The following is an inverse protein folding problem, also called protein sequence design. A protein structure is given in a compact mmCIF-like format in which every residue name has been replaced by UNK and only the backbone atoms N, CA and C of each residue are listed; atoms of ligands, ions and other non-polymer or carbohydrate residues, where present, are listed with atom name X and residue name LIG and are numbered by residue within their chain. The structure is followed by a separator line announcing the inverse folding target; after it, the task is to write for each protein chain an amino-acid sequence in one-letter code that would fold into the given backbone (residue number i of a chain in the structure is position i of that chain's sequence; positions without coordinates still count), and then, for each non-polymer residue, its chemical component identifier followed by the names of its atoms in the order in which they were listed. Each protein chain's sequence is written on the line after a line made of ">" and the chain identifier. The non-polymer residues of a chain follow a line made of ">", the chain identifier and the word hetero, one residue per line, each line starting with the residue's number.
data_IF_872433031089
#
_entry.id   IF_872433031089
#
_cell.length_a   1.000
_cell.length_b   1.000
_cell.length_c   1.000
_cell.angle_alpha   90.00
_cell.angle_beta   90.00
_cell.angle_gamma   90.00
#
_symmetry.space_group_name_H-M   'P 1'
#
loop_
_entity.id
_entity.type
_entity.pdbx_description
1 polymer ?
#
# COMPACT_ATOMS: atom_id res chain seq x y z
N UNK A 1 -3.89 20.99 -24.89
CA UNK A 1 -3.32 20.37 -25.81
C UNK A 1 -2.71 18.82 -26.03
N UNK A 2 -2.21 18.95 -24.62
CA UNK A 2 -1.66 17.19 -24.49
C UNK A 2 -3.13 16.13 -24.32
N UNK A 3 -3.99 16.14 -24.35
CA UNK A 3 -5.09 15.33 -24.91
C UNK A 3 -5.10 14.96 -25.92
N UNK A 4 -4.66 16.27 -27.13
CA UNK A 4 -4.99 16.29 -28.61
C UNK A 4 -4.37 15.62 -28.61
N UNK A 5 -3.16 15.82 -29.02
CA UNK A 5 -1.49 15.17 -28.77
C UNK A 5 -1.64 13.64 -28.13
N UNK A 6 -2.09 13.48 -27.17
CA UNK A 6 -2.41 11.97 -27.47
C UNK A 6 -3.60 11.04 -27.97
N UNK A 7 -4.65 11.55 -28.09
CA UNK A 7 -5.45 11.57 -29.37
C UNK A 7 -5.24 10.88 -30.67
N UNK A 8 -4.30 12.40 -31.17
CA UNK A 8 -3.55 12.44 -32.61
C UNK A 8 -2.65 11.26 -32.42
N UNK A 9 -2.13 10.76 -31.66
CA UNK A 9 -0.75 9.86 -31.57
C UNK A 9 -1.71 8.34 -31.38
N UNK A 10 -2.69 7.90 -31.14
CA UNK A 10 -3.04 7.16 -30.53
C UNK A 10 -3.61 6.37 -32.39
N UNK A 11 -4.74 7.38 -32.82
CA UNK A 11 -5.94 7.77 -33.96
C UNK A 11 -4.49 7.37 -34.99
N UNK A 12 -3.59 8.45 -35.00
CA UNK A 12 -2.35 8.17 -36.13
C UNK A 12 -1.70 6.74 -36.39
N UNK A 13 -1.28 6.30 -35.15
CA UNK A 13 -0.54 4.59 -35.14
C UNK A 13 -1.88 3.54 -35.42
N UNK A 14 -2.93 4.12 -35.21
CA UNK A 14 -3.92 2.72 -35.67
C UNK A 14 -4.18 2.85 -37.04
N UNK A 15 -4.18 4.21 -37.46
CA UNK A 15 -4.76 4.51 -38.56
C UNK A 15 -3.59 3.81 -39.78
N UNK A 16 -1.91 4.14 -39.44
CA UNK A 16 -1.09 3.93 -39.77
C UNK A 16 -0.91 2.01 -39.99
N UNK A 17 -1.26 1.38 -38.81
CA UNK A 17 -1.51 -0.42 -39.53
C UNK A 17 -2.29 -1.24 -40.01
N UNK A 18 -3.51 0.19 -40.28
CA UNK A 18 -4.69 -0.63 -41.41
C UNK A 18 -4.86 0.30 -42.86
N UNK A 19 -3.60 1.13 -43.26
CA UNK A 19 -3.28 1.39 -44.68
C UNK A 19 -2.87 0.53 -45.55
N UNK A 20 -2.40 -0.89 -45.55
CA UNK A 20 -2.50 -1.51 -46.07
C UNK A 20 -4.01 -2.37 -46.66
N UNK A 21 -4.75 -2.90 -45.50
CA UNK A 21 -5.80 -3.10 -45.90
C UNK A 21 -6.75 -2.02 -46.56
N UNK A 22 -6.38 -1.03 -46.08
CA UNK A 22 -7.41 0.14 -47.16
C UNK A 22 -6.63 -0.07 -48.23
N UNK A 23 -5.37 -0.14 -48.83
CA UNK A 23 -5.15 -0.69 -49.66
C UNK A 23 -5.74 -1.43 -50.88
N UNK A 24 -6.11 -2.55 -50.50
CA UNK A 24 -6.52 -3.53 -51.05
C UNK A 24 -7.93 -3.31 -51.63
N UNK A 25 -8.69 -2.87 -50.57
CA UNK A 25 -10.18 -2.35 -50.47
C UNK A 25 -10.27 -1.46 -52.20
N UNK A 26 -9.50 -0.57 -52.08
CA UNK A 26 -9.46 0.74 -53.41
C UNK A 26 -9.12 0.12 -53.93
N UNK A 27 -8.04 -0.85 -54.50
CA UNK A 27 -7.15 -1.47 -55.64
C UNK A 27 -8.40 -3.00 -56.39
N UNK A 28 -8.56 -3.82 -55.13
CA UNK A 28 -9.16 -4.84 -55.22
C UNK A 28 -8.33 -5.87 -55.94
N UNK A 29 -7.08 -5.96 -55.58
CA UNK A 29 -6.30 -6.51 -56.14
C UNK A 29 -5.77 -7.21 -54.88
N UNK A 30 -5.62 -8.60 -54.72
CA UNK A 30 -4.83 -9.41 -53.93
C UNK A 30 -3.28 -8.86 -53.21
N UNK A 31 -3.33 -8.26 -52.10
CA UNK A 31 -2.18 -8.01 -51.73
C UNK A 31 -0.89 -9.42 -51.83
N UNK A 32 0.49 -8.56 -52.06
CA UNK A 32 1.15 -9.27 -51.57
C UNK A 32 1.77 -10.08 -50.02
N UNK A 33 2.48 -11.41 -50.19
CA UNK A 33 2.40 -11.57 -48.55
C UNK A 33 3.68 -11.03 -48.13
N UNK A 34 4.63 -10.29 -48.68
CA UNK A 34 5.62 -8.82 -48.29
C UNK A 34 4.49 -8.10 -47.37
N UNK A 35 3.61 -7.46 -48.13
CA UNK A 35 2.70 -6.56 -47.19
C UNK A 35 2.10 -6.93 -45.86
N UNK A 36 1.54 -8.07 -45.87
CA UNK A 36 0.73 -8.99 -44.85
C UNK A 36 1.95 -8.68 -43.65
N UNK A 37 3.11 -9.09 -44.03
CA UNK A 37 4.41 -9.32 -42.99
C UNK A 37 4.01 -7.46 -42.23
N UNK A 38 4.41 -7.07 -43.40
CA UNK A 38 4.41 -5.18 -42.99
C UNK A 38 3.28 -4.68 -42.10
N UNK A 39 1.89 -5.03 -42.68
CA UNK A 39 0.97 -5.04 -41.75
C UNK A 39 0.48 -5.54 -40.43
N UNK A 40 1.56 -6.67 -39.98
CA UNK A 40 1.33 -7.00 -38.75
C UNK A 40 2.39 -6.75 -37.83
N UNK A 41 3.92 -6.44 -38.33
CA UNK A 41 4.71 -5.62 -38.01
C UNK A 41 3.98 -4.11 -36.96
N UNK A 42 3.39 -3.38 -38.45
CA UNK A 42 3.05 -2.47 -37.76
C UNK A 42 2.26 -2.35 -36.90
N UNK A 43 0.61 -3.58 -36.89
CA UNK A 43 -0.10 -3.72 -35.79
C UNK A 43 0.75 -4.06 -34.22
N UNK A 44 1.31 -5.01 -34.47
CA UNK A 44 2.40 -5.32 -33.26
C UNK A 44 2.91 -3.99 -32.56
N UNK A 45 4.05 -3.24 -33.61
CA UNK A 45 4.25 -2.27 -32.94
C UNK A 45 3.09 -1.12 -32.46
N UNK A 46 1.92 -0.81 -33.27
CA UNK A 46 0.55 0.22 -32.47
C UNK A 46 0.55 -0.58 -31.39
N UNK A 47 0.16 -1.77 -30.83
CA UNK A 47 -0.21 -2.44 -30.07
C UNK A 47 1.15 -2.39 -28.27
N UNK A 48 2.19 -2.26 -28.61
CA UNK A 48 3.61 -1.71 -28.18
C UNK A 48 3.61 -0.27 -27.88
N UNK A 49 3.11 0.56 -28.98
CA UNK A 49 2.50 2.13 -28.60
C UNK A 49 1.68 2.29 -27.71
N UNK A 50 1.17 2.11 -27.78
CA UNK A 50 -0.34 2.13 -26.88
C UNK A 50 -0.31 2.55 -25.49
N UNK A 51 0.28 1.30 -24.51
CA UNK A 51 0.67 1.72 -23.16
C UNK A 51 2.07 2.75 -23.16
N UNK A 52 2.96 2.78 -24.10
CA UNK A 52 4.28 3.56 -23.64
C UNK A 52 3.22 5.00 -23.73
N UNK A 53 2.34 5.40 -24.59
CA UNK A 53 2.01 6.76 -24.33
C UNK A 53 0.72 7.01 -23.48
N UNK A 54 0.04 6.23 -22.93
CA UNK A 54 -0.20 6.83 -21.73
C UNK A 54 0.15 6.65 -20.65
N UNK A 55 1.42 5.76 -20.59
CA UNK A 55 2.82 5.59 -19.43
C UNK A 55 2.74 7.57 -19.44
N UNK A 56 3.18 7.72 -20.79
CA UNK A 56 3.78 9.50 -21.39
C UNK A 56 3.12 10.21 -20.62
N UNK A 57 1.96 10.68 -21.31
CA UNK A 57 0.78 11.40 -21.09
C UNK A 57 -0.34 11.46 -19.59
N UNK A 58 -0.23 9.91 -19.38
CA UNK A 58 -0.75 9.68 -17.93
C UNK A 58 -0.10 10.13 -16.72
N UNK A 59 -0.23 11.12 -16.26
CA UNK A 59 0.43 11.63 -15.13
C UNK A 59 0.23 10.96 -13.79
N UNK A 60 -1.09 10.03 -13.72
CA UNK A 60 -1.56 9.62 -12.62
C UNK A 60 -0.82 7.87 -12.54
N UNK A 61 -1.60 7.50 -13.52
CA UNK A 61 -1.13 6.44 -14.34
C UNK A 61 1.16 5.94 -14.02
N UNK A 62 1.30 7.33 -14.22
CA UNK A 62 2.52 7.02 -14.04
C UNK A 62 3.00 6.47 -12.51
N UNK A 63 2.44 7.77 -11.77
CA UNK A 63 2.70 7.78 -10.43
C UNK A 63 2.26 6.57 -9.62
N UNK A 64 1.49 5.68 -10.41
CA UNK A 64 0.57 4.80 -9.68
C UNK A 64 1.55 3.32 -10.24
N UNK A 65 2.29 3.48 -11.64
CA UNK A 65 3.06 2.64 -12.08
C UNK A 65 4.49 2.41 -11.75
N UNK A 66 5.23 3.64 -11.55
CA UNK A 66 6.12 4.06 -10.56
C UNK A 66 5.88 3.23 -9.14
N UNK A 67 4.97 4.00 -8.31
CA UNK A 67 4.91 3.77 -7.04
C UNK A 67 4.87 2.23 -7.21
N UNK A 68 4.16 1.21 -7.95
CA UNK A 68 4.28 -0.45 -8.21
C UNK A 68 5.22 -1.14 -8.43
N UNK A 69 6.04 -0.39 -9.35
CA UNK A 69 7.68 -0.51 -9.39
C UNK A 69 8.54 -0.20 -8.28
N UNK A 70 8.27 0.88 -7.67
CA UNK A 70 9.13 1.20 -6.46
C UNK A 70 8.76 0.22 -5.12
N UNK A 71 6.94 -0.54 -5.32
CA UNK A 71 6.52 -1.30 -3.98
C UNK A 71 7.05 -2.58 -4.55
N UNK A 72 7.42 -2.90 -5.77
CA UNK A 72 7.72 -4.46 -5.96
C UNK A 72 9.36 -4.36 -5.76
N UNK A 73 9.96 -4.11 -5.41
CA UNK A 73 11.39 -4.03 -4.52
C UNK A 73 10.93 -5.51 -3.02
N UNK A 74 11.50 -6.25 -3.16
CA UNK A 74 11.69 -7.27 -2.29
C UNK A 74 11.57 -6.77 -1.15
N UNK A 75 12.08 -5.24 -0.36
CA UNK A 75 12.61 -4.76 0.64
C UNK A 75 11.12 -4.41 1.05
N UNK A 76 10.01 -3.23 0.66
CA UNK A 76 8.87 -2.52 0.73
C UNK A 76 8.06 -3.90 1.25
N UNK A 77 7.93 -5.15 0.30
CA UNK A 77 6.96 -5.84 0.31
C UNK A 77 7.20 -6.77 1.74
N UNK A 78 8.48 -6.76 1.96
CA UNK A 78 8.72 -7.68 3.54
C UNK A 78 8.29 -6.63 4.76
N UNK A 79 8.57 -5.48 4.53
CA UNK A 79 8.16 -4.31 5.45
C UNK A 79 6.52 -4.00 5.59
N UNK A 80 5.83 -4.06 4.36
CA UNK A 80 4.56 -4.26 4.37
C UNK A 80 4.39 -5.81 5.15
N UNK A 81 4.74 -6.91 4.70
CA UNK A 81 4.28 -8.10 5.25
C UNK A 81 4.58 -7.89 7.30
N UNK A 82 5.61 -7.77 7.27
CA UNK A 82 6.33 -7.30 8.83
C UNK A 82 5.08 -6.46 9.26
N UNK A 83 5.16 -5.22 9.17
CA UNK A 83 4.08 -4.15 9.56
C UNK A 83 2.73 -5.24 10.05
N UNK A 84 2.38 -5.93 8.48
CA UNK A 84 1.10 -6.82 8.92
C UNK A 84 0.96 -8.09 9.88
N UNK A 85 1.93 -8.17 9.82
CA UNK A 85 2.42 -9.48 11.28
C UNK A 85 2.03 -9.07 12.69
N UNK A 86 2.72 -7.50 12.79
CA UNK A 86 2.99 -7.13 13.99
C UNK A 86 1.58 -6.20 14.27
N UNK A 87 0.75 -5.49 13.32
CA UNK A 87 -0.35 -4.93 13.64
C UNK A 87 -1.42 -6.06 13.99
N UNK A 88 -1.49 -7.38 12.99
CA UNK A 88 -2.28 -8.72 13.71
C UNK A 88 -2.01 -9.21 14.88
N UNK A 89 -0.75 -9.28 15.14
CA UNK A 89 -0.24 -9.76 17.19
C UNK A 89 -0.62 -8.59 17.86
N UNK A 90 -0.02 -7.50 17.62
CA UNK A 90 0.11 -6.31 18.85
C UNK A 90 -0.88 -5.33 18.57
N UNK A 91 -1.68 -5.25 18.15
CA UNK A 91 -2.82 -4.09 18.08
C UNK A 91 -3.93 -4.54 18.60
N UNK A 92 -3.92 -4.02 20.02
CA UNK A 92 -5.37 -4.51 20.97
C UNK A 92 -7.02 -3.46 20.44
N UNK A 93 -6.97 -3.49 19.30
CA UNK A 93 -8.37 -2.65 18.87
C UNK A 93 -8.47 -3.91 18.07
N UNK A 94 -9.80 -4.17 18.52
CA UNK A 94 -10.67 -5.27 17.38
C UNK A 94 -11.38 -5.35 15.86
N UNK A 95 -11.83 -3.89 15.71
CA UNK A 95 -12.35 -3.26 14.84
C UNK A 95 -11.48 -2.23 14.18
N UNK A 96 -10.39 -3.07 12.85
CA UNK A 96 -9.60 -2.55 12.44
C UNK A 96 -8.22 -2.28 12.84
N UNK A 97 -7.61 -3.05 12.74
CA UNK A 97 -5.96 -3.53 13.29
C UNK A 97 -5.03 -2.04 12.76
N UNK A 98 -4.36 -0.91 13.47
CA UNK A 98 -3.53 -0.35 12.24
C UNK A 98 -2.22 -0.38 13.26
N UNK A 99 -1.27 -0.35 11.75
CA UNK A 99 0.70 0.04 12.57
C UNK A 99 0.82 0.88 10.81
N UNK A 100 1.85 1.56 12.03
CA UNK A 100 2.48 2.64 11.28
C UNK A 100 4.10 2.63 11.33
N UNK A 101 4.66 2.69 9.92
CA UNK A 101 6.27 2.83 9.62
C UNK A 101 6.78 4.25 9.50
N UNK A 102 7.86 4.32 9.91
CA UNK A 102 8.67 5.48 9.33
C UNK A 102 9.68 4.24 8.82
N UNK A 103 10.19 4.36 7.65
CA UNK A 103 10.99 3.94 6.78
C UNK A 103 12.20 5.14 6.27
N UNK A 104 13.44 4.48 6.28
CA UNK A 104 14.45 5.22 5.26
C UNK A 104 14.31 4.66 3.80
N UNK A 105 14.06 5.88 2.55
CA UNK A 105 14.18 5.95 1.51
C UNK A 105 15.52 4.95 0.65
N UNK A 106 16.77 5.21 1.54
CA UNK A 106 17.78 4.52 0.71
C UNK A 106 17.81 3.08 0.63
N UNK A 107 17.52 2.64 2.29
CA UNK A 107 18.14 1.27 2.67
C UNK A 107 16.31 0.60 2.81
N UNK A 108 15.49 1.22 3.10
CA UNK A 108 14.22 0.60 3.53
C UNK A 108 14.56 0.11 5.17
N UNK A 109 15.26 0.56 5.56
CA UNK A 109 15.50 0.39 7.35
C UNK A 109 14.53 0.85 7.77
N UNK A 110 13.42 0.39 8.56
CA UNK A 110 12.57 0.74 9.71
C UNK A 110 13.07 1.53 10.69
N UNK A 111 12.31 3.32 11.15
CA UNK A 111 13.38 3.73 12.31
C UNK A 111 12.51 3.46 13.70
N UNK A 112 11.01 3.71 13.33
CA UNK A 112 10.45 3.76 14.20
C UNK A 112 9.09 2.32 13.94
N UNK A 113 8.53 2.34 14.82
CA UNK A 113 7.07 1.20 14.55
C UNK A 113 5.71 2.24 15.28
N UNK A 114 4.53 1.90 15.24
CA UNK A 114 3.64 2.50 15.93
C UNK A 114 2.35 1.36 15.34
N UNK A 115 1.26 1.47 16.61
CA UNK A 115 0.33 0.28 17.01
C UNK A 115 -0.81 1.08 17.29
N UNK A 116 -1.95 0.91 16.92
CA UNK A 116 -3.18 1.30 17.54
C UNK A 116 -3.52 0.45 18.24
N UNK A 117 -3.49 1.46 19.33
CA UNK A 117 -3.84 0.37 21.10
C UNK A 117 -4.92 1.22 21.95
N UNK A 118 -5.18 0.82 22.83
CA UNK A 118 -6.16 1.55 23.77
C UNK A 118 -5.16 2.43 25.09
N UNK A 119 -4.96 3.09 25.32
CA UNK A 119 -4.98 3.72 26.40
C UNK A 119 -5.32 3.93 27.90
N UNK A 120 -6.73 4.16 27.76
CA UNK A 120 -7.93 3.67 28.54
C UNK A 120 -9.23 3.10 28.03
N UNK A 121 -10.14 2.81 29.06
CA UNK A 121 -10.96 2.25 27.94
C UNK A 121 -12.19 3.16 27.23
N UNK A 122 -12.26 4.04 27.35
CA UNK A 122 -12.60 5.53 26.42
C UNK A 122 -11.83 6.09 25.30
N UNK A 123 -9.98 6.23 25.74
CA UNK A 123 -8.95 6.83 24.90
C UNK A 123 -7.75 5.51 24.06
N UNK A 124 -8.19 5.58 22.90
CA UNK A 124 -7.34 5.49 21.97
C UNK A 124 -6.26 6.00 21.51
N UNK A 125 -5.00 5.42 21.36
CA UNK A 125 -4.24 6.33 20.00
C UNK A 125 -3.76 5.51 19.05
N UNK A 126 -3.69 6.32 18.25
CA UNK A 126 -3.62 5.97 16.46
C UNK A 126 -2.28 5.52 16.27
N UNK A 127 -2.04 4.62 15.23
CA UNK A 127 -0.53 4.21 15.28
C UNK A 127 0.10 5.41 14.49
N UNK A 128 -0.15 6.02 13.99
CA UNK A 128 0.69 7.20 13.61
C UNK A 128 1.26 7.70 14.24
N UNK A 129 -0.01 8.57 15.11
CA UNK A 129 1.14 9.40 16.66
C UNK A 129 1.55 8.43 17.32
N UNK A 130 1.41 6.72 17.99
CA UNK A 130 2.02 6.18 18.66
C UNK A 130 3.82 5.97 17.76
N UNK A 131 4.13 5.67 16.48
CA UNK A 131 4.84 5.71 15.60
C UNK A 131 5.71 6.96 15.63
N UNK A 132 5.10 8.36 15.69
CA UNK A 132 5.99 9.58 15.71
C UNK A 132 6.14 9.84 17.19
N UNK A 133 5.93 9.37 18.21
CA UNK A 133 5.77 9.72 19.27
C UNK A 133 7.50 8.31 19.71
N UNK A 134 7.34 7.44 19.39
CA UNK A 134 8.09 6.32 19.29
C UNK A 134 9.74 6.62 18.54
N UNK A 135 9.82 7.38 17.80
CA UNK A 135 10.52 8.36 16.95
C UNK A 135 11.40 9.06 17.32
N UNK A 136 10.44 10.12 18.06
CA UNK A 136 10.58 11.31 18.78
C UNK A 136 11.47 10.70 20.07
N UNK A 137 11.06 9.95 20.62
CA UNK A 137 11.58 9.24 22.06
C UNK A 137 12.83 8.53 21.55
N UNK A 138 13.37 8.16 20.47
CA UNK A 138 13.93 7.58 20.06
C UNK A 138 15.00 8.48 19.47
N UNK A 139 15.03 9.68 18.66
CA UNK A 139 15.52 10.67 18.11
C UNK A 139 16.31 11.56 19.73
N UNK A 140 15.42 11.77 20.88
CA UNK A 140 15.99 12.69 21.56
C UNK A 140 17.12 11.88 22.44
N UNK A 141 16.92 10.60 22.73
CA UNK A 141 18.05 9.53 23.16
C UNK A 141 19.19 9.44 22.44
N UNK A 142 19.27 9.72 21.31
CA UNK A 142 20.34 9.78 19.66
C UNK A 142 20.56 11.14 20.17
N UNK A 143 19.92 12.03 21.08
CA UNK A 143 20.75 13.77 20.98
C UNK A 143 22.41 13.82 22.10
N UNK A 144 22.65 12.92 22.18
CA UNK A 144 24.09 12.65 21.89
C UNK A 144 25.19 12.70 21.19
N UNK A 145 23.98 12.91 19.81
CA UNK A 145 25.40 12.77 18.47
C UNK A 145 24.49 13.42 17.46
N UNK A 146 24.52 14.11 15.96
CA UNK A 146 24.11 14.86 15.29
C UNK A 146 22.85 14.57 15.09
N UNK A 147 21.67 15.64 15.03
CA UNK A 147 20.96 15.17 14.49
C UNK A 147 20.42 14.88 13.30
N UNK A 148 20.15 13.45 12.53
CA UNK A 148 19.59 13.06 11.59
C UNK A 148 18.93 14.32 10.64
N UNK A 149 19.14 14.87 9.63
CA UNK A 149 18.77 15.81 8.29
C UNK A 149 17.46 14.40 7.76
N UNK A 150 17.73 13.34 7.94
CA UNK A 150 17.72 12.02 6.69
C UNK A 150 16.14 12.35 6.71
N UNK A 151 15.53 12.89 5.74
CA UNK A 151 14.23 12.51 5.43
C UNK A 151 13.67 11.30 5.21
N UNK A 152 12.57 10.84 5.91
CA UNK A 152 11.99 9.72 5.92
C UNK A 152 10.31 9.57 5.42
N UNK A 153 10.11 8.35 5.14
CA UNK A 153 8.58 8.00 4.30
C UNK A 153 7.79 7.54 5.53
N UNK A 154 6.29 7.40 5.64
CA UNK A 154 5.83 7.03 6.57
C UNK A 154 4.34 5.78 6.08
N UNK A 155 4.65 4.78 6.20
CA UNK A 155 3.76 3.98 5.78
C UNK A 155 2.44 3.62 7.21
N UNK A 156 1.60 3.70 6.56
CA UNK A 156 0.01 3.55 7.28
C UNK A 156 -0.69 2.23 6.83
N UNK A 157 -0.98 1.12 6.80
CA UNK A 157 -1.76 -0.46 7.04
C UNK A 157 -3.30 -0.57 8.13
N UNK A 158 -3.87 -0.61 7.57
CA UNK A 158 -5.44 -1.02 8.00
C UNK A 158 -5.52 -2.30 7.56
N UNK A 159 -5.26 -3.22 9.07
CA UNK A 159 -5.97 -4.56 8.67
C UNK A 159 -7.50 -5.20 9.12
N UNK A 160 -8.31 -5.70 8.51
CA UNK A 160 -9.21 -5.92 8.94
C UNK A 160 -9.01 -7.13 10.34
N UNK A 161 -9.97 -7.32 10.90
CA UNK A 161 -9.88 -7.88 11.83
C UNK A 161 -9.59 -9.39 11.41
N UNK A 162 -10.19 -10.00 10.45
CA UNK A 162 -10.19 -11.42 9.56
C UNK A 162 -9.01 -11.85 8.94
N UNK A 163 -7.97 -10.20 9.15
CA UNK A 163 -6.54 -10.34 8.43
C UNK A 163 -6.36 -10.22 7.15
N UNK A 164 -7.10 -10.19 6.50
CA UNK A 164 -6.96 -10.67 4.52
C UNK A 164 -7.18 -9.70 3.88
N UNK A 165 -8.23 -8.58 4.72
CA UNK A 165 -8.57 -7.63 3.55
C UNK A 165 -7.77 -6.47 4.33
N UNK A 166 -7.18 -5.58 3.38
CA UNK A 166 -6.35 -4.26 3.55
C UNK A 166 -7.88 -3.40 3.45
N UNK A 167 -7.73 -2.14 4.57
CA UNK A 167 -8.65 -1.22 4.59
C UNK A 167 -8.19 0.00 4.03
N UNK A 168 -9.30 1.44 3.91
CA UNK A 168 -8.63 2.36 3.82
C UNK A 168 -8.26 2.82 4.97
N UNK A 169 -6.69 3.38 5.05
CA UNK A 169 -5.78 4.13 5.92
C UNK A 169 -5.17 4.76 6.18
N UNK A 170 -6.19 5.80 5.31
CA UNK A 170 -5.91 7.50 5.28
C UNK A 170 -6.26 7.74 7.01
N UNK A 171 -4.98 8.73 7.31
CA UNK A 171 -4.94 9.34 8.42
C UNK A 171 -6.00 9.96 9.04
N UNK A 172 -6.66 9.89 10.17
CA UNK A 172 -7.65 10.80 10.73
C UNK A 172 -6.97 12.50 10.58
N UNK A 173 -7.86 13.56 10.38
CA UNK A 173 -7.38 14.74 10.20
C UNK A 173 -6.46 15.22 11.45
N UNK A 174 -6.62 14.39 12.58
CA UNK A 174 -5.85 15.47 14.10
C UNK A 174 -4.15 14.52 13.54
N UNK A 175 -3.82 13.08 13.17
CA UNK A 175 -3.18 12.47 12.44
C UNK A 175 -2.50 13.14 11.35
N UNK A 176 -3.13 13.67 10.25
CA UNK A 176 -3.05 14.32 9.21
C UNK A 176 -1.78 15.99 9.50
N UNK A 177 -2.24 16.43 10.55
CA UNK A 177 -1.84 17.75 11.06
C UNK A 177 -0.86 16.95 11.55
N UNK A 178 -0.43 16.10 12.34
CA UNK A 178 0.90 15.68 12.99
C UNK A 178 1.95 15.40 12.45
N UNK A 179 1.61 14.60 11.41
CA UNK A 179 2.17 14.29 10.15
C UNK A 179 3.15 15.82 9.48
N UNK A 180 1.88 16.89 9.01
CA UNK A 180 2.16 17.79 8.24
C UNK A 180 3.74 18.63 9.85
N UNK A 181 3.40 18.27 10.43
CA UNK A 181 4.06 19.15 11.14
C UNK A 181 5.20 18.86 11.41
N UNK A 182 5.07 17.26 11.21
CA UNK A 182 6.55 16.41 11.23
C UNK A 182 7.82 17.00 10.38
N UNK A 183 8.81 17.92 10.05
CA UNK A 183 9.52 18.37 8.84
C UNK A 183 9.81 16.94 8.20
N UNK A 184 10.82 15.79 9.09
CA UNK A 184 11.48 15.14 8.89
C UNK A 184 10.37 14.09 8.09
N UNK A 185 9.36 14.14 8.01
CA UNK A 185 8.30 13.59 6.93
C UNK A 185 8.51 13.83 5.24
N UNK A 186 8.68 13.27 4.57
CA UNK A 186 8.27 13.47 3.58
C UNK A 186 7.14 12.91 2.43
N UNK A 187 7.52 11.51 2.39
CA UNK A 187 5.85 11.13 1.99
C UNK A 187 4.86 10.24 2.97
N UNK A 188 3.48 9.92 2.71
CA UNK A 188 2.59 9.21 3.21
C UNK A 188 2.03 8.12 2.25
N UNK A 189 2.08 6.61 2.76
CA UNK A 189 2.00 5.61 1.66
C UNK A 189 0.86 5.30 2.75
N UNK A 190 -0.68 4.92 2.14
CA UNK A 190 -1.61 4.39 3.05
C UNK A 190 -2.25 3.62 2.07
N UNK A 191 -2.68 2.40 2.68
CA UNK A 191 -3.66 1.31 1.65
C UNK A 191 -5.13 2.37 1.43
N UNK A 192 -5.33 3.27 0.58
CA UNK A 192 -6.56 3.15 -0.05
C UNK A 192 -7.14 2.10 -0.47
N UNK A 193 -8.62 1.72 -0.70
CA UNK A 193 -9.47 0.77 -0.81
C UNK A 193 -9.32 -0.50 -1.74
N UNK A 194 -7.82 -0.12 -2.97
CA UNK A 194 -7.74 -1.13 -4.00
C UNK A 194 -6.15 -1.32 -3.80
N UNK A 195 -5.46 -2.21 -3.12
CA UNK A 195 -4.49 -3.65 -3.62
C UNK A 195 -5.15 -5.30 -3.79
N UNK A 196 -6.07 -5.21 -4.47
CA UNK A 196 -6.26 -6.56 -4.92
C UNK A 196 -5.25 -7.87 -5.53
N UNK A 197 -3.93 -7.07 -5.97
CA UNK A 197 -2.78 -8.57 -6.74
C UNK A 197 -1.83 -8.71 -6.05
N UNK A 198 -1.48 -7.99 -4.86
CA UNK A 198 -0.80 -7.88 -3.63
C UNK A 198 -0.14 -9.23 -3.17
N UNK A 199 -1.27 -9.87 -2.74
CA UNK A 199 -1.31 -11.17 -1.99
C UNK A 199 -1.87 -12.25 -2.45
N UNK A 200 -1.47 -12.62 -3.86
CA UNK A 200 -1.31 -13.82 -4.45
C UNK A 200 -0.02 -14.32 -4.02
N UNK A 201 0.99 -13.64 -3.62
CA UNK A 201 2.49 -14.03 -3.69
C UNK A 201 3.19 -14.08 -2.29
N UNK A 202 1.85 -13.07 -1.63
CA UNK A 202 2.58 -13.19 0.52
C UNK A 202 1.68 -14.36 0.81
N UNK A 203 3.06 -15.31 0.93
CA UNK A 203 2.63 -16.39 2.18
C UNK A 203 1.39 -16.36 2.77
N UNK A 204 0.07 -17.39 2.44
CA UNK A 204 -0.87 -17.09 3.95
C UNK A 204 -0.33 -17.50 5.22
N UNK A 205 -0.10 -16.42 5.84
CA UNK A 205 0.04 -16.22 7.14
C UNK A 205 -0.51 -17.25 7.87
N UNK A 206 -0.39 -18.17 8.65
CA UNK A 206 -1.48 -19.58 8.82
C UNK A 206 -2.09 -19.23 10.37
N UNK A 207 -3.43 -18.43 9.48
CA UNK A 207 -4.16 -17.52 10.43
C UNK A 207 -4.77 -18.89 11.13
N UNK A 208 -4.64 -20.53 10.99
CA UNK A 208 -5.23 -21.56 11.36
C UNK A 208 -4.45 -22.15 13.04
N UNK A 209 -3.07 -21.54 13.13
CA UNK A 209 -2.75 -21.50 14.41
C UNK A 209 -2.89 -20.25 15.36
N UNK A 210 -3.70 -19.29 14.89
CA UNK A 210 -3.56 -17.81 15.35
C UNK A 210 -5.09 -17.80 16.02
N UNK A 211 -5.81 -18.58 15.29
CA UNK A 211 -7.89 -18.95 15.33
C UNK A 211 -7.62 -19.52 17.00
N UNK A 212 -6.49 -20.49 17.37
CA UNK A 212 -6.60 -21.34 18.20
C UNK A 212 -5.55 -20.71 19.49
N UNK A 213 -5.28 -19.61 19.31
CA UNK A 213 -4.40 -18.82 20.32
C UNK A 213 -5.23 -17.75 21.04
N UNK A 214 -6.29 -17.48 20.18
CA UNK A 214 -7.16 -16.47 20.09
C UNK A 214 -8.43 -16.69 20.84
N UNK A 215 -8.93 -18.30 20.84
CA UNK A 215 -9.72 -18.73 21.47
C UNK A 215 -9.52 -19.09 23.04
N UNK A 216 -8.18 -19.77 23.30
CA UNK A 216 -7.64 -19.57 24.45
C UNK A 216 -7.65 -18.32 25.13
N UNK A 217 -6.97 -16.75 24.73
CA UNK A 217 -6.65 -15.88 25.31
C UNK A 217 -8.38 -15.36 25.56
N UNK A 218 -9.38 -15.65 25.09
CA UNK A 218 -10.97 -14.97 25.37
C UNK A 218 -11.21 -15.51 26.57
N UNK A 219 -11.19 -17.02 25.91
CA UNK A 219 -11.62 -17.94 27.34
C UNK A 219 -10.66 -17.75 28.59
N UNK A 220 -9.67 -17.15 28.43
CA UNK A 220 -8.79 -16.78 29.85
C UNK A 220 -9.43 -15.55 30.41
N UNK A 221 -9.24 -14.75 29.39
CA UNK A 221 -10.26 -13.25 29.86
C UNK A 221 -11.71 -13.44 30.09
N UNK A 222 -12.24 -14.05 29.88
CA UNK A 222 -13.69 -14.82 30.23
C UNK A 222 -13.78 -15.22 31.65
N UNK A 223 -12.96 -16.24 31.96
CA UNK A 223 -12.26 -16.76 33.37
C UNK A 223 -12.16 -15.72 34.62
N UNK A 224 -11.12 -14.77 34.08
CA UNK A 224 -11.00 -14.09 35.07
C UNK A 224 -11.82 -13.29 35.32
N UNK A 225 -12.19 -12.66 34.68
CA UNK A 225 -13.63 -11.17 34.73
C UNK A 225 -15.01 -12.10 35.36
N UNK A 226 -15.28 -13.07 35.37
CA UNK A 226 -16.17 -13.97 36.21
C UNK A 226 -15.57 -14.29 37.99
N UNK A 227 -14.43 -14.68 37.99
CA UNK A 227 -13.73 -14.63 39.29
C UNK A 227 -13.57 -12.72 40.05
N UNK A 228 -13.51 -12.16 39.02
CA UNK A 228 -13.31 -10.94 39.60
C UNK A 228 -15.09 -10.33 40.06
N UNK A 229 -16.35 -10.71 39.31
CA UNK A 229 -17.41 -10.84 39.43
C UNK A 229 -18.12 -11.64 40.70
N UNK A 230 -17.46 -12.63 40.62
CA UNK A 230 -17.59 -13.37 41.96
C UNK A 230 -17.24 -12.97 43.47
N UNK A 231 -15.95 -12.64 43.52
CA UNK A 231 -15.50 -11.88 44.35
C UNK A 231 -16.26 -10.42 44.95
N UNK A 232 -16.88 -9.63 44.24
CA UNK A 232 -17.79 -8.24 44.28
C UNK A 232 -19.26 -9.28 44.73
N UNK A 233 -19.99 -10.11 44.44
CA UNK A 233 -21.08 -11.11 44.66
C UNK A 233 -20.97 -11.36 46.82
N UNK A 234 -19.52 -11.73 47.10
CA UNK A 234 -18.92 -12.45 48.24
C UNK A 234 -19.09 -11.41 49.42
N UNK A 235 -18.80 -10.20 49.06
CA UNK A 235 -18.34 -9.00 49.88
C UNK A 235 -19.49 -8.23 49.78
N UNK A 236 -20.66 -8.79 49.20
CA UNK A 236 -21.88 -7.54 49.51
C UNK A 236 -23.28 -8.34 50.29
#
# INVERSE_FOLDING_TARGET
>A
MELLKQSFMIVGSFLLGWVPYFFELITGDPVSREFDFVADFFSQVSEAINPLVILTFDKTIRKNTLIRTLMSTNKMQRVLTTLAAIAASQSTLRLGRHAAALITRKNGIIQAIGLSHHISPSQTIHAEAHCLDNYAKRANRRKRGKVSTQKLDLIVLRISADSCVFRNSEPCADCALCIKNAAFIRRVYFTANYIPHFMDSALPINCNKRVKRRQLFEQQYAAESRVEQEKLFVNS
#
